data_IF_136470981537
#
_entry.id   IF_136470981537
#
_cell.length_a   1.000
_cell.length_b   1.000
_cell.length_c   1.000
_cell.angle_alpha   90.00
_cell.angle_beta   90.00
_cell.angle_gamma   90.00
#
_symmetry.space_group_name_H-M   'P 1'
#
loop_
_entity.id
_entity.type
_entity.pdbx_description
1 polymer ?
#
# COMPACT_ATOMS: atom_id res chain seq x y z
N UNK A 1 -17.14 1.05 5.23
CA UNK A 1 -16.38 0.51 6.79
C UNK A 1 -15.16 0.14 6.22
N UNK A 2 -14.05 0.96 6.68
CA UNK A 2 -12.89 0.17 6.92
C UNK A 2 -11.99 -0.93 7.44
N UNK A 3 -10.70 -1.00 7.33
CA UNK A 3 -9.78 -2.09 7.81
C UNK A 3 -10.58 -1.61 9.34
N UNK A 4 -10.36 -3.10 10.03
CA UNK A 4 -10.50 -2.26 11.80
C UNK A 4 -8.86 -2.67 12.18
N UNK A 5 -8.15 -1.71 12.78
CA UNK A 5 -7.52 -1.48 13.56
C UNK A 5 -7.32 -0.99 15.07
N UNK A 6 -6.55 -1.59 15.69
CA UNK A 6 -6.36 -1.10 17.17
C UNK A 6 -5.02 -0.27 17.43
N UNK A 7 -4.11 0.43 16.73
CA UNK A 7 -3.25 1.50 16.82
C UNK A 7 -3.16 3.08 15.91
N UNK A 8 -2.49 3.32 16.13
CA UNK A 8 -2.86 5.20 15.00
C UNK A 8 -2.86 4.92 13.90
N UNK A 9 -4.01 5.48 13.24
CA UNK A 9 -3.96 4.96 11.75
C UNK A 9 -2.87 5.88 10.67
N UNK A 10 -2.29 6.69 11.37
CA UNK A 10 -0.79 7.61 10.98
C UNK A 10 0.24 6.43 10.75
N UNK A 11 0.37 5.80 11.96
CA UNK A 11 1.58 4.94 11.80
C UNK A 11 1.43 3.78 11.35
N UNK A 12 -0.11 2.91 10.92
CA UNK A 12 0.06 1.85 9.73
C UNK A 12 -0.10 2.26 8.53
N UNK A 13 -0.89 3.63 8.17
CA UNK A 13 -0.50 4.44 6.91
C UNK A 13 0.76 4.43 6.56
N UNK A 14 1.95 4.86 7.65
CA UNK A 14 3.30 5.16 7.25
C UNK A 14 4.15 3.44 6.69
N UNK A 15 3.80 2.77 7.81
CA UNK A 15 4.63 1.11 7.53
C UNK A 15 3.56 0.75 6.12
N UNK A 16 1.95 1.12 5.97
CA UNK A 16 1.47 0.75 4.71
C UNK A 16 2.44 1.55 3.57
N UNK A 17 2.74 2.82 3.52
CA UNK A 17 3.34 3.48 2.45
C UNK A 17 4.88 3.24 1.82
N UNK A 18 5.24 2.84 3.23
CA UNK A 18 6.69 2.22 3.05
C UNK A 18 6.18 0.98 2.81
N UNK A 19 5.61 -0.19 2.57
CA UNK A 19 5.69 -1.27 2.16
C UNK A 19 5.24 -1.26 0.76
N UNK A 20 4.25 0.13 0.26
CA UNK A 20 4.14 -0.11 -0.97
C UNK A 20 5.14 0.98 -1.93
N UNK A 21 5.83 1.25 -1.76
CA UNK A 21 6.71 2.49 -2.21
C UNK A 21 7.90 1.11 -2.39
N UNK A 22 7.93 -0.26 -1.88
CA UNK A 22 9.28 -0.98 -1.92
C UNK A 22 8.61 -1.89 -3.07
N UNK A 23 7.67 -2.16 -3.75
CA UNK A 23 6.55 -2.27 -5.06
C UNK A 23 6.69 -1.90 -6.20
N UNK A 24 7.61 -2.44 -7.26
CA UNK A 24 7.83 -1.87 -8.44
C UNK A 24 6.38 -1.73 -9.28
N UNK A 25 6.73 -0.83 -9.78
CA UNK A 25 5.74 -0.09 -10.40
C UNK A 25 4.33 0.16 -10.07
N UNK A 26 4.08 0.40 -8.71
CA UNK A 26 3.33 0.48 -7.89
C UNK A 26 2.19 2.27 -8.20
N UNK A 27 2.96 3.06 -9.23
CA UNK A 27 2.10 4.49 -9.36
C UNK A 27 1.64 3.81 -10.44
N UNK A 28 1.85 2.55 -11.06
CA UNK A 28 0.49 1.94 -12.28
C UNK A 28 -0.98 1.99 -11.61
N UNK A 29 -1.01 1.71 -10.70
CA UNK A 29 -2.37 1.28 -9.36
C UNK A 29 -2.83 3.41 -9.74
N UNK A 30 -2.23 4.44 -10.50
CA UNK A 30 -3.10 5.42 -10.46
C UNK A 30 -3.09 5.66 -11.99
N UNK A 31 -2.78 4.79 -13.34
CA UNK A 31 -2.74 5.11 -14.42
C UNK A 31 -1.66 5.77 -14.54
N UNK A 32 -0.70 5.34 -14.16
CA UNK A 32 0.12 6.59 -14.10
C UNK A 32 1.37 6.23 -14.96
N UNK A 33 2.10 6.88 -15.82
CA UNK A 33 3.22 6.14 -16.64
C UNK A 33 4.73 6.48 -16.17
N UNK A 34 5.66 5.69 -16.67
CA UNK A 34 6.91 6.00 -16.06
C UNK A 34 7.32 6.77 -16.00
N UNK A 35 6.66 7.72 -16.87
CA UNK A 35 7.54 9.16 -17.55
C UNK A 35 7.29 10.43 -16.47
N UNK A 36 5.72 9.81 -16.08
CA UNK A 36 5.08 11.00 -15.21
C UNK A 36 5.70 10.72 -13.67
N UNK A 37 6.06 9.08 -13.61
CA UNK A 37 6.66 9.22 -12.07
C UNK A 37 8.40 9.47 -12.01
N UNK A 38 9.14 8.91 -13.17
CA UNK A 38 10.30 9.39 -12.98
C UNK A 38 10.67 11.38 -13.22
N UNK A 39 9.48 11.94 -13.21
CA UNK A 39 9.17 13.71 -13.52
C UNK A 39 9.09 13.74 -11.63
N UNK A 40 8.57 13.13 -11.19
CA UNK A 40 8.05 13.49 -9.66
C UNK A 40 9.95 13.50 -8.99
N UNK A 41 10.06 14.40 -7.86
CA UNK A 41 11.13 14.24 -7.16
C UNK A 41 10.44 13.33 -5.91
N UNK A 42 11.50 13.02 -4.88
CA UNK A 42 11.37 12.17 -4.01
C UNK A 42 10.49 12.72 -3.27
N UNK A 43 10.28 14.10 -2.65
CA UNK A 43 8.87 14.33 -1.92
C UNK A 43 7.25 14.07 -2.60
N UNK A 44 7.76 14.48 -3.86
CA UNK A 44 6.50 14.49 -4.55
C UNK A 44 6.01 12.89 -4.27
N UNK A 45 6.85 11.97 -4.88
CA UNK A 45 6.40 10.48 -4.68
C UNK A 45 6.51 9.78 -3.87
N UNK A 46 6.60 10.33 -2.60
CA UNK A 46 6.35 10.40 -1.18
C UNK A 46 4.53 10.41 -1.39
N UNK A 47 4.05 11.77 -1.36
CA UNK A 47 2.96 11.79 -1.13
C UNK A 47 1.82 10.86 -1.96
N UNK A 48 2.37 10.83 -3.17
CA UNK A 48 1.90 9.67 -3.86
C UNK A 48 1.34 8.46 -3.58
N UNK A 49 2.71 7.97 -3.27
CA UNK A 49 2.58 6.71 -2.38
C UNK A 49 1.82 6.95 -1.20
N UNK A 50 1.68 7.88 -0.33
CA UNK A 50 0.88 7.97 0.90
C UNK A 50 -0.88 7.74 0.25
N UNK A 51 -0.74 8.87 -0.74
CA UNK A 51 -2.08 8.55 -1.36
C UNK A 51 -2.74 7.39 -1.91
N UNK A 52 -2.09 6.72 -2.54
CA UNK A 52 -1.72 5.31 -2.58
C UNK A 52 -2.29 4.78 -1.43
N UNK A 53 -1.63 4.71 -0.10
CA UNK A 53 -1.96 3.63 0.95
C UNK A 53 -3.01 4.00 1.78
N UNK A 54 -3.57 5.20 1.59
CA UNK A 54 -5.01 5.61 2.39
C UNK A 54 -5.98 4.63 1.02
N UNK A 55 -6.05 4.89 -0.26
CA UNK A 55 -7.15 4.16 -1.08
C UNK A 55 -6.79 2.63 -1.18
N UNK A 56 -5.94 2.22 -1.34
CA UNK A 56 -5.44 0.73 -0.91
C UNK A 56 -6.46 0.34 0.65
N UNK A 57 -5.69 0.96 1.73
CA UNK A 57 -6.64 0.57 2.75
C UNK A 57 -7.73 0.94 3.05
N UNK A 58 -8.92 1.68 2.35
CA UNK A 58 -9.75 1.64 2.37
C UNK A 58 -10.45 0.79 1.30
N UNK A 59 -10.08 0.38 0.32
CA UNK A 59 -10.43 -0.43 -0.65
C UNK A 59 -10.54 -2.16 0.14
N UNK A 60 -8.87 -2.58 1.10
CA UNK A 60 -9.17 -3.69 1.76
C UNK A 60 -10.02 -4.15 2.50
N UNK A 61 -10.84 -2.72 3.03
CA UNK A 61 -12.32 -2.90 3.86
C UNK A 61 -13.66 -3.50 2.77
N UNK A 62 -13.64 -3.21 1.74
CA UNK A 62 -14.13 -4.12 0.90
C UNK A 62 -13.89 -5.37 -0.04
N UNK A 63 -12.73 -5.03 -0.51
CA UNK A 63 -12.10 -6.46 -1.34
C UNK A 63 -10.75 -6.73 -0.52
N UNK A 64 -10.98 -7.95 0.02
CA UNK A 64 -9.53 -8.44 0.94
C UNK A 64 -8.28 -8.34 0.43
N UNK A 65 -8.05 -8.29 -1.08
CA UNK A 65 -7.28 -8.78 -2.06
C UNK A 65 -6.87 -7.15 -2.83
N UNK A 66 -6.09 -6.54 -3.09
CA UNK A 66 -5.55 -5.66 -3.66
C UNK A 66 -4.59 -5.59 -4.55
N UNK A 67 -4.29 -5.61 -6.18
CA UNK A 67 -3.09 -5.70 -7.18
C UNK A 67 -2.72 -4.40 -7.04
N UNK A 68 -1.38 -3.96 -7.02
CA UNK A 68 -0.61 -3.32 -7.36
C UNK A 68 0.65 -3.30 -7.57
N UNK A 69 0.79 -2.27 -9.27
CA UNK A 69 1.96 -2.83 -9.75
C UNK A 69 1.93 -4.27 -10.08
N UNK A 70 3.12 -4.44 -9.99
CA UNK A 70 4.07 -6.10 -9.69
C UNK A 70 3.53 -6.75 -7.96
N UNK A 71 3.15 -5.94 -7.00
CA UNK A 71 2.82 -6.23 -5.95
C UNK A 71 1.11 -6.93 -5.83
N UNK A 72 0.86 -7.36 -4.56
CA UNK A 72 -0.49 -7.52 -3.73
C UNK A 72 -0.35 -7.42 -2.59
N UNK A 73 -1.63 -6.41 -2.11
CA UNK A 73 -1.66 -6.52 -1.07
C UNK A 73 -2.74 -7.61 -0.14
N UNK A 74 -2.62 -8.04 0.87
CA UNK A 74 -3.84 -8.78 1.14
C UNK A 74 -4.35 -8.79 3.27
N UNK A 75 -5.49 -8.31 2.91
CA UNK A 75 -5.65 -7.89 4.73
C UNK A 75 -6.28 -9.52 4.99
N UNK A 76 -5.78 -9.61 6.06
CA UNK A 76 -6.11 -10.72 7.03
C UNK A 76 -6.63 -10.08 8.57
N UNK A 77 -8.09 -10.43 8.31
CA UNK A 77 -8.75 -9.56 9.42
C UNK A 77 -8.26 -10.53 10.88
N UNK A 78 -9.01 -11.99 10.11
CA UNK A 78 -8.07 -12.85 11.87
C UNK A 78 -7.44 -12.74 12.24
N UNK A 79 -6.09 -12.23 11.49
CA UNK A 79 -4.44 -12.14 12.50
C UNK A 79 -4.38 -10.64 12.41
N UNK A 80 -5.14 -9.81 12.48
CA UNK A 80 -4.90 -8.09 11.67
C UNK A 80 -3.82 -7.60 11.42
N UNK A 81 -3.56 -7.79 10.29
CA UNK A 81 -2.22 -8.02 9.57
C UNK A 81 -2.83 -7.85 8.27
N UNK A 82 -2.15 -6.78 7.59
CA UNK A 82 -2.21 -6.60 5.96
C UNK A 82 -0.61 -6.80 5.65
N UNK A 83 -1.04 -8.33 4.40
CA UNK A 83 0.29 -8.73 4.06
C UNK A 83 0.38 -7.91 2.72
N UNK A 84 1.72 -7.61 2.06
CA UNK A 84 2.17 -6.93 1.11
C UNK A 84 3.24 -7.58 0.45
N UNK A 85 2.73 -8.54 -0.17
CA UNK A 85 3.95 -9.35 -1.54
C UNK A 85 4.52 -8.22 -2.27
N UNK A 86 5.96 -8.02 -2.44
CA UNK A 86 6.52 -6.95 -3.12
C UNK A 86 7.03 -8.27 -4.52
N UNK A 87 6.64 -7.92 -5.49
CA UNK A 87 7.34 -8.36 -6.98
C UNK A 87 7.29 -10.07 -6.91
N UNK A 88 6.65 -10.57 -5.77
CA UNK A 88 6.80 -11.98 -5.25
C UNK A 88 8.42 -13.03 -4.83
N UNK A 89 9.05 -11.70 -4.32
CA UNK A 89 10.22 -11.85 -3.71
C UNK A 89 10.45 -12.00 -2.01
N UNK A 90 9.62 -10.46 -1.66
CA UNK A 90 9.46 -10.12 -0.15
C UNK A 90 8.35 -9.83 0.25
N UNK A 91 7.98 -9.89 1.53
CA UNK A 91 6.42 -9.86 1.89
C UNK A 91 7.11 -9.26 2.99
N UNK A 92 6.31 -8.18 3.39
CA UNK A 92 6.00 -7.29 4.12
C UNK A 92 4.50 -7.34 4.85
N UNK A 93 5.16 -7.18 6.14
CA UNK A 93 3.74 -7.02 7.14
C UNK A 93 3.46 -6.13 8.11
N UNK A 94 2.41 -5.75 7.95
CA UNK A 94 1.91 -4.66 8.41
C UNK A 94 1.01 -4.84 9.44
N UNK A 95 1.46 -4.74 11.00
CA UNK A 95 0.35 -5.17 11.85
C UNK A 95 -0.55 -4.23 12.69
N UNK A 96 -1.46 -4.71 12.57
CA UNK A 96 -2.91 -3.33 13.11
C UNK A 96 -3.62 -3.63 14.29
N UNK A 97 -2.31 -4.21 15.36
CA UNK A 97 -2.19 -3.75 16.64
C UNK A 97 -1.30 -3.63 17.34
#
# INVERSE_FOLDING_TARGET
MGVRHGREYNEILTDLTEALGAISNSYEFFEMTNEEWAELGEPERGDVIEALADDVFYGLGVEPVITVGEGTVTYHPKFHIIEVAVDGKEIRIVRLT
#
